data_IF_983953810904
#
_entry.id   IF_983953810904
#
_cell.length_a   1.000
_cell.length_b   1.000
_cell.length_c   1.000
_cell.angle_alpha   90.00
_cell.angle_beta   90.00
_cell.angle_gamma   90.00
#
_symmetry.space_group_name_H-M   'P 1'
#
loop_
_entity.id
_entity.type
_entity.pdbx_description
1 polymer ?
#
# COMPACT_ATOMS: atom_id res chain seq x y z
N UNK A 1 -50.12 -3.51 -8.42
CA UNK A 1 -49.19 -2.76 -8.74
C UNK A 1 -48.60 -1.85 -7.96
N UNK A 2 -49.13 -0.72 -6.54
CA UNK A 2 -48.47 -0.01 -6.13
C UNK A 2 -47.38 -0.73 -5.12
N UNK A 3 -47.00 -1.63 -4.31
CA UNK A 3 -46.25 -2.50 -3.61
C UNK A 3 -45.07 -2.84 -4.47
N UNK A 4 -44.55 -2.79 -6.31
CA UNK A 4 -43.95 -2.83 -7.00
C UNK A 4 -42.98 -1.47 -6.72
N UNK A 5 -43.95 -0.54 -7.12
CA UNK A 5 -43.70 0.46 -7.47
C UNK A 5 -42.71 1.14 -6.05
N UNK A 6 -43.52 0.87 -4.93
CA UNK A 6 -42.29 1.26 -3.40
C UNK A 6 -41.26 0.51 -3.35
N UNK A 7 -41.21 -0.52 -3.40
CA UNK A 7 -39.74 -1.39 -3.40
C UNK A 7 -38.49 -0.55 -4.50
N UNK A 8 -39.29 -0.38 -5.55
CA UNK A 8 -37.96 0.45 -6.96
C UNK A 8 -37.71 1.97 -6.46
N UNK A 9 -38.52 2.10 -5.89
CA UNK A 9 -38.61 3.77 -4.92
C UNK A 9 -37.59 3.29 -3.66
N UNK A 10 -37.52 2.38 -3.00
CA UNK A 10 -36.74 2.15 -1.49
C UNK A 10 -35.45 1.81 -2.51
N UNK A 11 -35.49 0.88 -3.77
CA UNK A 11 -34.06 0.61 -4.17
C UNK A 11 -33.05 1.92 -5.08
N UNK A 12 -33.74 2.36 -5.16
CA UNK A 12 -33.22 3.74 -5.53
C UNK A 12 -32.76 4.87 -4.84
N UNK A 13 -33.59 5.06 -3.67
CA UNK A 13 -32.97 5.51 -2.61
C UNK A 13 -31.75 5.29 -2.04
N UNK A 14 -31.68 3.60 -1.83
CA UNK A 14 -30.14 3.20 -1.16
C UNK A 14 -28.81 3.48 -2.36
N UNK A 15 -29.73 3.30 -3.56
CA UNK A 15 -28.08 3.36 -4.27
C UNK A 15 -27.86 4.87 -4.81
N UNK A 16 -28.98 5.97 -4.55
CA UNK A 16 -28.84 7.44 -4.02
C UNK A 16 -28.00 7.57 -2.94
N UNK A 17 -27.92 6.97 -1.90
CA UNK A 17 -26.98 7.27 -0.30
C UNK A 17 -25.79 6.70 -0.62
N UNK A 18 -25.77 5.34 -0.93
CA UNK A 18 -24.89 5.06 -1.50
C UNK A 18 -23.44 5.60 -2.14
N UNK A 19 -23.75 6.04 -3.66
CA UNK A 19 -23.87 6.92 -4.59
C UNK A 19 -22.73 8.28 -3.57
N UNK A 20 -23.62 9.02 -2.95
CA UNK A 20 -23.16 9.96 -2.13
C UNK A 20 -22.01 9.55 -0.87
N UNK A 21 -22.33 8.39 -0.28
CA UNK A 21 -20.98 7.57 0.56
C UNK A 21 -19.78 7.39 -0.43
N UNK A 22 -19.89 6.56 -1.43
CA UNK A 22 -18.94 6.45 -2.27
C UNK A 22 -17.77 7.32 -2.56
N UNK A 23 -18.63 8.08 -3.38
CA UNK A 23 -18.46 9.76 -3.80
C UNK A 23 -17.25 10.83 -2.64
N UNK A 24 -17.88 10.48 -1.58
CA UNK A 24 -17.22 11.23 -0.35
C UNK A 24 -15.59 9.89 -0.18
N UNK A 25 -15.82 9.33 -0.10
CA UNK A 25 -14.82 8.21 0.15
C UNK A 25 -13.63 7.91 -0.98
N UNK A 26 -13.96 8.69 -2.03
CA UNK A 26 -13.29 9.16 -3.38
C UNK A 26 -12.47 10.26 -3.25
N UNK A 27 -12.81 11.34 -2.84
CA UNK A 27 -12.67 12.47 -2.41
C UNK A 27 -11.67 12.29 -0.99
N UNK A 28 -11.74 11.53 -0.36
CA UNK A 28 -10.99 11.66 0.97
C UNK A 28 -9.59 10.94 0.57
N UNK A 29 -9.92 9.74 -0.33
CA UNK A 29 -8.68 9.07 -0.20
C UNK A 29 -7.94 9.82 -1.52
N UNK A 30 -8.15 10.33 -2.55
CA UNK A 30 -7.72 11.36 -3.36
C UNK A 30 -6.78 12.19 -2.27
N UNK A 31 -7.37 13.18 -1.29
CA UNK A 31 -6.56 13.77 -0.51
C UNK A 31 -5.59 12.91 -0.22
N UNK A 32 -6.16 11.77 0.78
CA UNK A 32 -4.88 10.91 1.70
C UNK A 32 -3.86 10.75 0.36
N UNK A 33 -4.23 10.35 -0.76
CA UNK A 33 -2.87 10.19 -1.56
C UNK A 33 -1.81 10.85 -1.86
N UNK A 34 -2.40 12.58 -1.84
CA UNK A 34 -1.77 13.66 -2.06
C UNK A 34 -0.17 13.80 -0.81
N UNK A 35 -1.11 13.35 0.14
CA UNK A 35 -0.90 13.55 1.47
C UNK A 35 0.31 12.84 1.84
N UNK A 36 -0.01 11.14 1.37
CA UNK A 36 1.29 9.68 1.17
C UNK A 36 2.28 10.39 0.37
N UNK A 37 2.01 10.95 -0.68
CA UNK A 37 3.19 11.39 -1.96
C UNK A 37 3.99 12.68 -1.38
N UNK A 38 3.74 13.56 -0.82
CA UNK A 38 4.46 14.36 -0.34
C UNK A 38 5.08 13.82 1.41
N UNK A 39 4.64 13.09 1.57
CA UNK A 39 5.57 12.57 3.18
C UNK A 39 6.64 11.79 2.52
N UNK A 40 6.35 11.33 1.47
CA UNK A 40 7.46 10.39 0.49
C UNK A 40 8.97 11.44 -0.18
N UNK A 41 7.87 12.59 -0.53
CA UNK A 41 8.98 13.62 -1.25
C UNK A 41 9.69 14.08 -0.05
N UNK A 42 9.21 14.66 1.01
CA UNK A 42 9.39 15.32 2.37
C UNK A 42 10.85 14.23 2.60
N UNK A 43 10.77 13.05 2.71
CA UNK A 43 11.62 11.80 3.40
C UNK A 43 12.62 11.50 2.43
N UNK A 44 12.57 11.62 1.10
CA UNK A 44 13.52 11.44 -0.23
C UNK A 44 14.50 11.74 -0.35
N UNK A 45 15.20 13.28 0.57
CA UNK A 45 16.19 13.41 0.69
C UNK A 45 16.71 12.67 1.76
N UNK A 46 16.17 12.80 2.84
CA UNK A 46 16.81 11.97 3.91
C UNK A 46 17.52 10.65 3.15
N UNK A 47 16.85 9.97 3.03
CA UNK A 47 16.61 8.14 2.29
C UNK A 47 18.25 8.73 1.49
N UNK A 48 17.86 9.24 0.53
CA UNK A 48 19.28 9.61 -0.49
C UNK A 48 20.72 9.44 0.12
N UNK A 49 20.36 10.73 1.05
CA UNK A 49 22.13 10.78 2.11
C UNK A 49 22.42 9.91 2.83
N UNK A 50 21.74 8.97 3.16
CA UNK A 50 21.94 8.23 4.18
C UNK A 50 22.85 6.94 2.54
N UNK A 51 22.12 6.73 1.91
CA UNK A 51 22.29 6.08 0.69
C UNK A 51 23.80 5.92 0.22
N UNK A 52 24.07 7.29 0.09
CA UNK A 52 25.24 7.59 -0.30
C UNK A 52 26.32 7.74 0.99
N UNK A 53 25.70 7.70 1.63
CA UNK A 53 27.03 8.16 3.18
C UNK A 53 27.33 6.21 3.43
N UNK A 54 26.22 5.40 3.21
CA UNK A 54 26.40 4.24 3.46
C UNK A 54 27.23 3.46 2.16
N UNK A 55 27.22 3.75 1.15
CA UNK A 55 27.85 3.27 0.01
C UNK A 55 29.22 3.71 -0.46
N UNK A 56 29.17 5.00 0.54
CA UNK A 56 30.45 5.70 0.51
C UNK A 56 31.58 4.50 1.67
N UNK A 57 31.20 4.36 2.53
CA UNK A 57 31.25 2.98 3.64
C UNK A 57 32.05 2.22 2.69
N UNK A 58 30.85 1.30 2.09
CA UNK A 58 30.81 -0.08 1.35
C UNK A 58 31.62 0.05 0.40
N UNK A 59 32.22 1.09 -0.59
CA UNK A 59 33.07 1.21 -1.97
C UNK A 59 34.64 1.05 -0.66
N UNK A 60 34.30 1.88 0.27
CA UNK A 60 35.97 2.50 0.66
C UNK A 60 36.49 1.51 2.00
N UNK A 61 36.03 0.72 2.51
CA UNK A 61 35.93 -0.33 3.70
C UNK A 61 35.72 -1.74 3.69
N UNK A 62 36.72 -2.39 3.84
CA UNK A 62 36.36 -4.07 3.27
C UNK A 62 36.05 -4.60 4.72
N UNK A 63 34.64 -4.69 5.44
CA UNK A 63 34.09 -4.98 6.61
C UNK A 63 33.29 -6.65 5.98
N UNK A 64 34.04 -7.31 7.07
CA UNK A 64 32.59 -8.35 6.51
C UNK A 64 31.50 -8.00 7.77
N UNK A 65 30.32 -8.04 7.06
CA UNK A 65 29.20 -7.68 7.61
C UNK A 65 27.75 -8.89 7.47
N UNK A 66 27.48 -8.79 8.53
CA UNK A 66 26.43 -10.21 8.49
C UNK A 66 25.43 -9.30 7.59
N UNK A 67 24.85 -8.44 7.34
CA UNK A 67 23.74 -7.51 6.24
C UNK A 67 24.03 -7.88 4.74
N UNK A 68 25.54 -8.19 4.65
CA UNK A 68 26.00 -7.68 3.22
C UNK A 68 26.68 -9.41 2.51
N UNK A 69 27.00 -10.01 3.55
CA UNK A 69 27.47 -11.29 3.25
C UNK A 69 26.42 -12.12 3.07
N UNK A 70 26.81 -12.97 2.04
CA UNK A 70 25.94 -14.18 1.33
C UNK A 70 25.90 -15.38 2.62
N UNK A 71 25.05 -16.29 3.05
CA UNK A 71 24.94 -17.38 3.88
C UNK A 71 25.40 -17.96 3.05
N UNK A 72 26.25 -18.99 3.39
CA UNK A 72 26.71 -20.37 2.77
C UNK A 72 25.66 -21.02 2.88
N UNK A 73 25.04 -21.50 4.17
CA UNK A 73 23.96 -22.51 3.93
C UNK A 73 22.45 -22.13 4.11
N UNK A 74 21.47 -21.16 3.19
CA UNK A 74 20.04 -20.54 3.31
C UNK A 74 19.50 -21.60 3.90
N UNK A 75 18.67 -21.61 5.26
CA UNK A 75 17.40 -23.02 5.68
C UNK A 75 16.28 -21.46 6.03
N UNK A 76 16.09 -20.44 5.95
CA UNK A 76 15.23 -19.94 6.29
C UNK A 76 15.15 -18.34 5.28
N UNK A 77 13.88 -17.48 5.04
CA UNK A 77 13.66 -16.19 4.48
C UNK A 77 12.78 -15.78 5.46
N UNK A 78 13.03 -14.65 5.64
CA UNK A 78 12.08 -13.75 6.09
C UNK A 78 11.04 -12.91 4.84
N UNK A 79 9.63 -13.36 4.89
CA UNK A 79 9.02 -12.23 4.26
C UNK A 79 8.15 -11.63 4.99
N UNK A 80 8.14 -10.34 4.17
CA UNK A 80 7.26 -9.10 5.38
C UNK A 80 6.23 -8.41 4.22
N UNK A 81 5.00 -8.87 4.48
CA UNK A 81 4.24 -8.56 3.33
C UNK A 81 3.02 -6.49 3.89
N UNK A 82 3.25 -6.24 2.88
CA UNK A 82 2.15 -4.51 3.53
C UNK A 82 1.10 -4.68 2.66
N UNK A 83 -0.08 -4.41 3.26
CA UNK A 83 -1.30 -4.58 2.68
C UNK A 83 -2.41 -3.31 3.56
N UNK A 84 -3.54 -3.22 2.83
CA UNK A 84 -4.33 -2.31 3.43
C UNK A 84 -5.10 -3.20 4.27
N UNK A 85 -5.20 -2.13 5.61
CA UNK A 85 -6.37 -2.17 6.82
C UNK A 85 -7.40 -2.40 6.40
N UNK A 86 -7.93 -1.36 5.56
CA UNK A 86 -9.35 -0.74 5.16
C UNK A 86 -9.93 -2.03 3.74
N UNK A 87 -11.21 -2.18 3.81
CA UNK A 87 -11.83 -3.01 2.90
C UNK A 87 -12.26 -1.80 1.77
N UNK A 88 -12.78 -1.87 0.56
CA UNK A 88 -12.91 -1.31 -0.66
C UNK A 88 -11.82 -1.11 -1.56
N UNK A 89 -10.48 -1.17 -1.46
CA UNK A 89 -9.56 -1.24 -1.56
C UNK A 89 -9.43 -1.60 -3.30
N UNK A 90 -10.54 -2.67 -4.02
CA UNK A 90 -10.31 -3.32 -4.81
C UNK A 90 -9.69 -4.48 -4.81
N UNK A 91 -8.95 -4.48 -5.82
CA UNK A 91 -7.91 -5.99 -6.25
C UNK A 91 -6.61 -5.82 -5.07
N UNK A 92 -6.26 -4.56 -4.14
CA UNK A 92 -5.18 -4.49 -3.69
C UNK A 92 -4.48 -5.50 -3.10
N UNK A 93 -4.85 -6.04 -1.70
CA UNK A 93 -4.83 -6.94 -1.24
C UNK A 93 -4.88 -8.33 -1.40
N UNK A 94 -5.19 -8.60 -2.49
CA UNK A 94 -5.82 -9.82 -3.19
C UNK A 94 -4.23 -9.98 -4.31
N UNK A 95 -4.30 -8.50 -5.01
CA UNK A 95 -2.65 -9.16 -5.91
C UNK A 95 -1.51 -8.83 -4.64
N UNK A 96 -1.26 -8.31 -3.94
CA UNK A 96 -0.49 -8.03 -2.82
C UNK A 96 0.05 -9.70 -2.18
N UNK A 97 -1.14 -10.24 -1.60
CA UNK A 97 -1.05 -11.68 -1.27
C UNK A 97 -0.63 -12.62 -2.48
N UNK A 98 -0.78 -12.48 -3.14
CA UNK A 98 -0.47 -13.42 -4.42
C UNK A 98 0.57 -13.20 -4.87
N UNK A 99 1.09 -12.00 -5.45
CA UNK A 99 2.32 -11.49 -5.22
C UNK A 99 3.52 -12.34 -4.25
N UNK A 100 3.41 -12.23 -2.88
CA UNK A 100 3.71 -12.76 -2.24
C UNK A 100 3.80 -14.14 -1.69
N UNK A 101 2.84 -14.70 -2.14
CA UNK A 101 3.34 -16.35 -2.63
C UNK A 101 3.77 -17.05 -3.80
N UNK A 102 4.39 -16.21 -4.73
CA UNK A 102 5.21 -16.44 -5.95
C UNK A 102 6.05 -16.44 -5.80
N UNK A 103 6.85 -15.71 -4.38
CA UNK A 103 8.27 -15.96 -4.14
C UNK A 103 8.73 -17.08 -3.07
#
# INVERSE_FOLDING_TARGET
MGAQLRVYTQKIKSAQTTKKITKAMELIAASRIQKAQARVAASTPFARAITRAVSAVATHSNVDHVLTREHENVTRAAVVIFASDRGLAGAFNSQVIREGLEL
#
